data_IF_049293701817
#
_entry.id   IF_049293701817
#
_cell.length_a   1.000
_cell.length_b   1.000
_cell.length_c   1.000
_cell.angle_alpha   90.00
_cell.angle_beta   90.00
_cell.angle_gamma   90.00
#
_symmetry.space_group_name_H-M   'P 1'
#
loop_
_entity.id
_entity.type
_entity.pdbx_description
1 polymer ?
#
# COMPACT_ATOMS: atom_id res chain seq x y z
N UNK A 1 -16.51 -39.00 2.35
CA UNK A 1 -16.97 -37.50 1.75
C UNK A 1 -15.97 -36.98 1.48
N UNK A 2 -15.98 -36.29 -0.19
CA UNK A 2 -14.81 -35.16 -0.54
C UNK A 2 -15.47 -34.07 0.01
N UNK A 3 -14.81 -33.42 0.99
CA UNK A 3 -15.02 -31.95 1.48
C UNK A 3 -15.07 -31.07 0.35
N UNK A 4 -15.98 -30.34 -0.36
CA UNK A 4 -15.20 -29.39 -1.61
C UNK A 4 -15.30 -28.51 -0.51
N UNK A 5 -13.59 -27.51 -0.75
CA UNK A 5 -13.20 -27.16 -0.26
C UNK A 5 -13.51 -25.93 -0.97
N UNK A 6 -14.28 -24.58 -0.58
CA UNK A 6 -14.63 -23.47 -1.30
C UNK A 6 -13.08 -22.86 -2.15
N UNK A 7 -14.31 -22.38 -3.46
CA UNK A 7 -12.71 -21.77 -4.02
C UNK A 7 -12.21 -20.58 -3.22
N UNK A 8 -11.07 -19.43 -3.26
CA UNK A 8 -10.57 -18.85 -2.52
C UNK A 8 -10.97 -17.80 -3.86
N UNK A 9 -11.28 -16.00 -3.37
CA UNK A 9 -11.52 -15.38 -4.32
C UNK A 9 -9.97 -15.22 -5.46
N UNK A 10 -9.30 -15.60 -4.77
CA UNK A 10 -7.71 -15.74 -5.75
C UNK A 10 -7.70 -17.07 -6.77
N UNK A 11 -7.95 -17.91 -6.58
CA UNK A 11 -8.70 -19.36 -7.42
C UNK A 11 -9.55 -18.78 -8.28
N UNK A 12 -10.68 -18.15 -7.62
CA UNK A 12 -11.73 -17.62 -8.74
C UNK A 12 -11.61 -16.86 -9.76
N UNK A 13 -10.92 -15.59 -9.46
CA UNK A 13 -9.87 -14.69 -9.92
C UNK A 13 -9.18 -15.93 -11.37
N UNK A 14 -8.54 -16.16 -11.05
CA UNK A 14 -7.42 -16.82 -12.22
C UNK A 14 -8.53 -17.97 -12.56
N UNK A 15 -9.49 -18.64 -11.97
CA UNK A 15 -10.54 -19.63 -12.79
C UNK A 15 -11.31 -19.39 -13.98
N UNK A 16 -11.52 -17.62 -13.89
CA UNK A 16 -11.95 -17.01 -14.46
C UNK A 16 -11.18 -16.48 -15.64
N UNK A 17 -10.12 -16.09 -15.30
CA UNK A 17 -9.26 -15.79 -16.69
C UNK A 17 -8.55 -16.84 -17.54
N UNK A 18 -8.87 -18.06 -17.06
CA UNK A 18 -8.39 -19.13 -17.20
C UNK A 18 -9.85 -19.73 -18.80
N UNK A 19 -10.59 -19.54 -18.24
CA UNK A 19 -11.95 -20.37 -19.04
C UNK A 19 -12.80 -19.22 -19.97
N UNK A 20 -12.15 -17.62 -20.10
CA UNK A 20 -13.05 -16.59 -20.68
C UNK A 20 -12.34 -16.46 -21.89
N UNK A 21 -12.62 -17.19 -23.13
CA UNK A 21 -12.68 -16.84 -24.62
C UNK A 21 -13.67 -15.77 -24.41
N UNK A 22 -13.29 -14.25 -25.00
CA UNK A 22 -14.04 -12.76 -25.00
C UNK A 22 -15.45 -12.92 -24.71
N UNK A 23 -15.94 -12.30 -23.50
CA UNK A 23 -16.54 -11.01 -23.53
C UNK A 23 -17.52 -10.54 -22.60
N UNK A 24 -17.00 -11.24 -21.46
CA UNK A 24 -17.47 -10.67 -19.98
C UNK A 24 -16.38 -10.22 -19.32
N UNK A 25 -16.24 -8.83 -18.82
CA UNK A 25 -14.75 -8.10 -18.19
C UNK A 25 -15.28 -8.06 -16.34
N UNK A 26 -16.50 -8.77 -16.03
CA UNK A 26 -16.76 -7.94 -14.80
C UNK A 26 -16.54 -9.39 -13.82
N UNK A 27 -16.82 -9.21 -12.66
CA UNK A 27 -16.68 -10.52 -11.77
C UNK A 27 -17.61 -10.08 -11.04
N UNK A 28 -18.71 -11.21 -11.06
CA UNK A 28 -20.31 -10.86 -10.62
C UNK A 28 -20.34 -11.22 -9.14
N UNK A 29 -19.51 -11.61 -8.40
CA UNK A 29 -19.86 -11.42 -6.73
C UNK A 29 -18.46 -10.28 -6.15
N UNK A 30 -19.66 -9.19 -5.81
CA UNK A 30 -18.73 -8.25 -4.92
C UNK A 30 -17.43 -8.66 -3.76
N UNK A 31 -16.24 -8.25 -4.27
CA UNK A 31 -15.10 -8.31 -4.13
C UNK A 31 -14.87 -7.56 -3.06
N UNK A 32 -14.72 -7.49 -1.85
CA UNK A 32 -13.94 -6.36 -0.72
C UNK A 32 -15.32 -5.12 -0.76
N UNK A 33 -16.57 -5.54 -0.71
CA UNK A 33 -17.63 -4.24 -0.87
C UNK A 33 -17.16 -2.85 0.07
N UNK A 34 -17.21 -1.59 -0.83
CA UNK A 34 -17.13 -0.42 0.28
C UNK A 34 -18.00 -0.40 1.00
N UNK A 35 -17.54 0.16 2.37
CA UNK A 35 -18.33 0.55 3.38
C UNK A 35 -17.94 -0.79 4.42
N UNK A 36 -18.92 -0.97 5.79
CA UNK A 36 -18.92 -2.52 6.11
C UNK A 36 -19.25 -1.73 7.43
N UNK A 37 -20.57 -3.34 7.99
CA UNK A 37 -21.23 -3.30 9.02
C UNK A 37 -20.47 -4.14 10.30
N UNK A 38 -19.93 -3.43 11.36
CA UNK A 38 -19.64 -4.55 12.64
C UNK A 38 -20.64 -3.92 13.35
N UNK A 39 -20.71 -5.15 14.88
CA UNK A 39 -21.54 -5.34 15.61
C UNK A 39 -20.46 -5.22 17.10
N UNK A 40 -20.49 -4.40 17.95
CA UNK A 40 -20.33 -4.19 18.93
C UNK A 40 -21.66 -4.54 20.07
N UNK A 41 -20.96 -5.62 21.18
CA UNK A 41 -21.54 -5.54 22.13
C UNK A 41 -21.49 -4.68 23.30
N UNK A 42 -22.98 -3.94 23.08
CA UNK A 42 -23.02 -2.81 24.33
C UNK A 42 -22.19 -2.88 25.99
N UNK A 43 -21.67 -2.17 26.75
CA UNK A 43 -20.81 -2.51 27.67
C UNK A 43 -21.94 -2.48 29.02
N UNK A 44 -21.59 -2.96 29.76
CA UNK A 44 -22.69 -3.64 31.64
C UNK A 44 -23.59 -1.84 31.64
N UNK A 45 -22.87 -0.95 31.30
CA UNK A 45 -23.32 0.36 31.92
C UNK A 45 -24.55 0.32 30.92
N UNK A 46 -24.94 -0.02 30.09
CA UNK A 46 -26.61 -0.04 29.03
C UNK A 46 -27.84 -1.12 30.24
N UNK A 47 -28.63 0.13 30.50
CA UNK A 47 -29.73 -0.38 31.98
C UNK A 47 -30.71 -1.65 31.18
N UNK A 48 -29.84 -2.53 30.58
CA UNK A 48 -31.15 -3.45 29.98
C UNK A 48 -30.70 -5.46 30.57
N UNK A 49 -31.35 -6.01 30.19
CA UNK A 49 -31.23 -7.45 30.76
C UNK A 49 -31.54 -7.90 29.12
N UNK A 50 -31.36 -7.50 28.44
CA UNK A 50 -30.69 -8.24 27.07
C UNK A 50 -29.42 -7.20 26.59
N UNK A 51 -28.11 -8.66 26.20
CA UNK A 51 -26.88 -7.73 25.68
C UNK A 51 -27.40 -7.05 24.43
N UNK A 52 -27.54 -5.59 24.46
CA UNK A 52 -27.61 -4.55 23.67
C UNK A 52 -26.53 -4.94 22.33
N UNK A 53 -26.45 -5.08 21.27
CA UNK A 53 -25.58 -5.27 20.08
C UNK A 53 -25.83 -4.08 19.74
N UNK A 54 -24.79 -3.30 19.13
CA UNK A 54 -24.71 -1.69 18.35
C UNK A 54 -24.21 -2.14 17.06
N UNK A 55 -24.66 -1.94 16.27
CA UNK A 55 -24.34 -1.75 14.52
C UNK A 55 -23.66 -0.52 14.78
N UNK A 56 -22.33 -0.35 14.13
CA UNK A 56 -21.66 0.42 13.59
C UNK A 56 -21.07 0.61 12.27
N UNK A 57 -21.16 1.93 11.73
CA UNK A 57 -21.28 1.69 10.22
C UNK A 57 -19.83 1.80 9.59
N UNK A 58 -19.00 1.94 8.80
CA UNK A 58 -17.90 2.09 8.01
C UNK A 58 -17.93 3.05 6.81
N UNK A 59 -17.79 3.95 7.00
CA UNK A 59 -17.58 4.86 5.47
C UNK A 59 -16.42 5.29 4.94
N UNK A 60 -16.14 5.84 3.83
CA UNK A 60 -15.07 5.92 3.23
C UNK A 60 -13.65 4.80 3.12
N UNK A 61 -14.02 3.27 3.08
CA UNK A 61 -13.71 2.38 3.31
C UNK A 61 -12.21 2.51 1.70
N UNK A 62 -12.81 3.07 0.63
CA UNK A 62 -11.97 2.75 -0.46
C UNK A 62 -11.20 2.75 -0.54
N UNK A 63 -10.09 3.25 0.29
CA UNK A 63 -7.99 3.47 0.40
C UNK A 63 -7.77 2.28 1.21
N UNK A 64 -8.74 1.87 2.21
CA UNK A 64 -8.24 0.29 3.08
C UNK A 64 -8.66 -0.46 2.18
N UNK A 65 -9.61 -0.76 1.32
CA UNK A 65 -9.97 -1.76 0.38
C UNK A 65 -9.47 -2.11 -0.45
N UNK A 66 -8.76 -0.93 -1.53
CA UNK A 66 -7.51 -0.74 -2.26
C UNK A 66 -6.44 -1.54 -1.70
N UNK A 67 -6.35 -1.12 -0.82
CA UNK A 67 -4.77 -1.45 -0.12
C UNK A 67 -4.42 -3.20 0.22
N UNK A 68 -6.15 -3.65 0.94
CA UNK A 68 -5.86 -4.98 1.89
C UNK A 68 -6.30 -6.20 0.39
N UNK A 69 -6.64 -5.55 -0.85
CA UNK A 69 -6.27 -6.11 -2.15
C UNK A 69 -5.41 -6.32 -2.38
N UNK A 70 -4.47 -5.52 -3.15
CA UNK A 70 -3.48 -5.56 -3.59
C UNK A 70 -2.01 -6.16 -2.17
N UNK A 71 -2.42 -5.88 -0.95
CA UNK A 71 -1.72 -6.90 -0.26
C UNK A 71 -2.13 -7.96 -0.16
N UNK A 72 -3.06 -8.50 -0.59
CA UNK A 72 -3.85 -10.24 -0.37
C UNK A 72 -3.19 -10.71 -1.77
N UNK A 73 -3.19 -9.61 -2.66
CA UNK A 73 -2.52 -10.29 -4.04
C UNK A 73 -1.04 -10.54 -4.11
N UNK A 74 -0.02 -10.07 -3.55
CA UNK A 74 1.16 -10.13 -3.16
C UNK A 74 1.51 -10.97 -2.30
N UNK A 75 0.67 -11.62 -1.29
CA UNK A 75 1.02 -12.35 -0.43
C UNK A 75 0.84 -13.74 -0.85
N UNK A 76 -0.31 -13.94 -1.65
CA UNK A 76 -1.15 -15.26 -2.53
C UNK A 76 0.00 -15.81 -3.47
N UNK A 77 0.61 -14.35 -4.00
CA UNK A 77 1.77 -14.95 -5.71
C UNK A 77 3.04 -15.13 -5.04
N UNK A 78 3.61 -14.92 -4.07
CA UNK A 78 5.20 -14.47 -3.38
C UNK A 78 4.68 -15.46 -1.76
N UNK A 79 4.64 -16.66 -1.66
CA UNK A 79 4.63 -17.42 -0.34
C UNK A 79 5.73 -17.11 0.25
N UNK A 80 6.54 -16.87 -0.22
CA UNK A 80 8.37 -16.56 0.07
C UNK A 80 7.75 -14.89 1.30
N UNK A 81 7.18 -14.47 0.79
CA UNK A 81 6.48 -12.91 1.46
C UNK A 81 6.29 -13.08 2.99
N UNK A 82 5.32 -14.04 3.00
CA UNK A 82 4.61 -14.34 4.03
C UNK A 82 5.37 -14.46 5.38
N UNK A 83 6.56 -14.78 5.40
CA UNK A 83 7.54 -14.86 6.65
C UNK A 83 8.41 -13.58 6.53
N UNK A 84 8.59 -12.75 4.86
CA UNK A 84 9.43 -11.73 5.37
C UNK A 84 8.43 -10.79 6.02
N UNK A 85 7.15 -10.31 5.74
CA UNK A 85 6.14 -9.75 6.20
C UNK A 85 5.77 -9.37 7.88
N UNK A 86 5.85 -10.82 8.30
CA UNK A 86 5.29 -11.30 9.48
C UNK A 86 6.27 -10.95 10.27
N UNK A 87 7.53 -10.72 10.17
CA UNK A 87 8.53 -9.57 10.83
C UNK A 87 7.73 -8.58 11.51
N UNK A 88 7.45 -7.85 10.30
CA UNK A 88 7.10 -6.51 10.36
C UNK A 88 5.52 -5.94 11.02
N UNK A 89 4.73 -7.20 10.03
CA UNK A 89 3.19 -6.72 10.67
C UNK A 89 2.33 -8.04 11.89
N UNK A 90 3.22 -9.01 12.14
CA UNK A 90 3.11 -9.99 12.87
C UNK A 90 2.51 -11.44 12.39
N UNK A 91 3.38 -12.59 12.68
CA UNK A 91 2.90 -13.65 12.12
C UNK A 91 1.17 -13.82 12.08
N UNK A 92 0.54 -14.04 13.42
CA UNK A 92 -0.73 -13.70 13.76
C UNK A 92 -1.48 -13.10 12.66
N UNK A 93 -1.19 -12.01 12.87
CA UNK A 93 -1.76 -10.79 12.07
C UNK A 93 -2.07 -11.36 9.90
N UNK A 94 -0.69 -12.10 9.68
CA UNK A 94 -0.56 -12.29 8.17
C UNK A 94 -1.48 -13.64 8.13
N UNK A 95 -1.40 -14.49 9.08
CA UNK A 95 -1.94 -15.65 8.45
C UNK A 95 -3.56 -15.75 9.11
N UNK A 96 -4.11 -14.55 10.17
CA UNK A 96 -5.69 -14.77 10.18
C UNK A 96 -6.10 -13.02 8.97
N UNK A 97 -5.27 -12.63 8.61
CA UNK A 97 -5.58 -11.62 7.30
C UNK A 97 -6.11 -12.65 6.16
N UNK A 98 -4.88 -13.28 5.43
CA UNK A 98 -4.82 -14.57 4.53
C UNK A 98 -6.11 -15.46 4.61
N UNK A 99 -6.50 -15.69 5.93
CA UNK A 99 -7.07 -16.58 6.00
C UNK A 99 -8.88 -15.75 6.03
N UNK A 100 -8.90 -14.64 6.81
CA UNK A 100 -10.58 -14.03 6.37
C UNK A 100 -10.52 -13.56 5.22
N UNK A 101 -9.24 -13.38 4.44
CA UNK A 101 -9.72 -12.50 2.69
C UNK A 101 -10.00 -14.10 1.81
N UNK A 102 -9.80 -15.27 2.27
CA UNK A 102 -10.29 -16.49 1.53
C UNK A 102 -11.35 -16.86 2.32
N UNK A 103 -12.07 -16.09 3.41
CA UNK A 103 -13.04 -16.86 4.14
C UNK A 103 -13.87 -15.52 3.32
N UNK A 104 -14.06 -14.34 2.83
CA UNK A 104 -14.91 -13.23 2.06
C UNK A 104 -15.15 -12.76 3.40
N UNK A 105 -14.67 -13.06 4.74
CA UNK A 105 -14.99 -11.72 5.92
C UNK A 105 -14.47 -10.57 5.72
N UNK A 106 -14.40 -9.82 4.61
CA UNK A 106 -13.92 -8.63 4.49
C UNK A 106 -13.74 -7.36 5.91
N UNK A 107 -15.10 -7.80 6.08
CA UNK A 107 -15.91 -6.39 7.26
C UNK A 107 -14.26 -7.08 8.55
N UNK A 108 -14.60 -7.90 8.51
CA UNK A 108 -13.40 -8.39 9.58
C UNK A 108 -12.12 -8.25 9.34
N UNK A 109 -11.42 -8.62 7.90
CA UNK A 109 -10.41 -7.75 7.33
C UNK A 109 -10.37 -6.82 7.85
N UNK A 110 -10.87 -5.99 7.29
CA UNK A 110 -10.65 -3.95 7.87
C UNK A 110 -10.51 -3.69 9.17
N UNK A 111 -11.81 -4.34 9.80
CA UNK A 111 -11.61 -4.23 11.04
C UNK A 111 -10.20 -4.73 12.12
N UNK A 112 -9.59 -6.19 11.67
CA UNK A 112 -8.46 -6.59 12.21
C UNK A 112 -7.35 -5.34 11.63
N UNK A 113 -7.15 -4.64 10.90
CA UNK A 113 -6.31 -3.84 10.33
C UNK A 113 -6.27 -2.29 10.81
N UNK A 114 -7.92 -1.67 10.77
CA UNK A 114 -8.16 -0.46 11.38
C UNK A 114 -7.66 -1.18 13.52
N UNK A 115 -8.09 -1.67 13.81
CA UNK A 115 -7.84 -2.00 15.34
C UNK A 115 -6.50 -1.98 15.70
N UNK A 116 -5.29 -2.92 14.53
CA UNK A 116 -4.39 -2.73 14.44
C UNK A 116 -3.32 -1.15 14.71
N UNK A 117 -3.98 -0.48 13.57
CA UNK A 117 -3.48 0.73 13.40
C UNK A 117 -3.66 1.97 14.06
N UNK A 118 -4.95 2.12 15.50
CA UNK A 118 -6.08 2.74 16.13
C UNK A 118 -5.10 2.43 17.21
N UNK A 119 -4.53 1.41 17.66
CA UNK A 119 -3.74 0.72 18.75
C UNK A 119 -2.14 1.76 18.63
N UNK A 120 -1.64 1.98 17.70
CA UNK A 120 -0.24 2.44 17.25
C UNK A 120 -0.47 3.88 16.93
N UNK A 121 -1.93 4.64 17.28
CA UNK A 121 -2.37 6.07 16.42
C UNK A 121 -1.90 6.45 15.54
N UNK A 122 -1.53 5.21 14.38
CA UNK A 122 -1.42 5.88 13.02
C UNK A 122 -2.65 5.54 11.72
N UNK A 123 -3.54 6.26 12.02
CA UNK A 123 -5.10 6.15 11.79
C UNK A 123 -5.63 7.27 12.14
N UNK A 124 -6.18 8.49 11.15
CA UNK A 124 -6.88 9.20 11.51
C UNK A 124 -8.55 8.45 11.28
N UNK A 125 -9.43 9.60 12.17
CA UNK A 125 -11.02 9.32 11.85
C UNK A 125 -11.95 9.71 12.47
N UNK A 126 -12.80 10.12 11.78
CA UNK A 126 -13.90 10.87 12.28
C UNK A 126 -15.14 10.12 13.11
N UNK A 127 -15.34 9.86 14.59
CA UNK A 127 -16.50 9.16 15.07
C UNK A 127 -16.87 10.03 15.43
N UNK A 128 -18.26 9.35 14.38
CA UNK A 128 -19.92 10.08 14.07
C UNK A 128 -20.49 9.41 15.64
N UNK A 129 -20.34 9.73 16.64
CA UNK A 129 -21.14 8.83 17.58
C UNK A 129 -22.71 8.61 17.61
N UNK A 130 -23.34 9.94 17.24
CA UNK A 130 -24.56 9.70 17.34
C UNK A 130 -25.09 9.19 15.46
N UNK A 131 -24.77 9.55 14.54
CA UNK A 131 -24.65 7.88 13.95
C UNK A 131 -23.90 7.10 13.78
N UNK A 132 -23.32 6.16 14.86
CA UNK A 132 -22.41 4.98 14.80
C UNK A 132 -22.13 4.84 13.64
N UNK A 133 -20.92 5.73 13.52
CA UNK A 133 -20.25 5.70 11.88
C UNK A 133 -18.97 6.00 12.34
N UNK A 134 -17.76 5.07 11.55
CA UNK A 134 -16.59 5.45 11.69
C UNK A 134 -16.10 5.73 10.11
N UNK A 135 -15.97 7.76 10.11
CA UNK A 135 -15.29 7.61 8.70
C UNK A 135 -13.63 7.69 8.52
N UNK A 136 -13.27 6.99 7.54
CA UNK A 136 -12.09 6.84 7.11
C UNK A 136 -11.34 7.52 6.36
N UNK A 137 -12.41 8.27 5.73
CA UNK A 137 -11.78 9.45 5.01
C UNK A 137 -10.01 9.60 5.21
N UNK A 138 -9.55 10.51 4.46
CA UNK A 138 -7.84 10.83 4.79
C UNK A 138 -6.85 10.27 5.27
N UNK A 139 -7.07 9.01 5.43
CA UNK A 139 -5.62 7.48 5.73
C UNK A 139 -5.23 6.94 4.26
N UNK A 140 -5.38 7.47 3.47
CA UNK A 140 -5.01 7.12 1.62
C UNK A 140 -3.53 7.00 1.72
N UNK A 141 -2.91 8.27 2.62
CA UNK A 141 -1.36 8.01 2.68
C UNK A 141 -1.15 6.72 3.94
N UNK A 142 -1.13 6.83 5.00
CA UNK A 142 -1.52 6.39 6.08
C UNK A 142 -1.44 4.71 5.89
N UNK A 143 -2.14 4.32 5.27
CA UNK A 143 -2.48 2.63 4.88
C UNK A 143 -1.33 2.02 4.27
N UNK A 144 -0.56 3.35 2.68
CA UNK A 144 0.30 2.36 2.24
C UNK A 144 1.94 2.97 2.41
N UNK A 145 1.85 3.96 3.33
CA UNK A 145 3.13 4.75 4.10
C UNK A 145 3.39 4.31 5.36
N UNK A 146 2.57 5.13 6.16
CA UNK A 146 3.37 5.40 7.45
C UNK A 146 2.88 3.46 7.99
N UNK A 147 1.73 2.82 7.72
CA UNK A 147 1.40 1.64 8.16
C UNK A 147 2.51 0.84 8.19
N UNK A 148 3.22 1.00 6.97
CA UNK A 148 4.66 -0.44 6.60
C UNK A 148 6.04 0.92 6.83
N UNK A 149 6.55 1.34 7.74
CA UNK A 149 7.62 2.71 7.98
C UNK A 149 8.59 1.84 7.94
N UNK A 150 8.34 0.58 8.92
CA UNK A 150 9.49 -0.21 9.39
C UNK A 150 10.09 -0.99 7.82
N UNK A 151 9.01 -1.51 7.16
CA UNK A 151 9.25 -2.60 6.43
C UNK A 151 10.13 -1.82 5.00
N UNK A 152 9.73 -0.43 4.95
CA UNK A 152 10.77 0.18 3.56
C UNK A 152 11.80 1.36 4.35
N UNK A 153 11.89 1.00 5.49
CA UNK A 153 13.32 2.48 6.09
C UNK A 153 14.49 1.94 5.60
N UNK A 154 14.87 3.14 5.28
CA UNK A 154 16.22 3.37 5.11
C UNK A 154 16.87 4.47 5.97
N UNK A 155 18.50 3.85 6.10
CA UNK A 155 19.32 5.05 6.50
C UNK A 155 20.28 5.25 5.62
N UNK A 156 20.68 6.98 5.55
CA UNK A 156 22.09 7.45 4.78
C UNK A 156 23.01 8.02 6.03
N UNK A 157 24.27 7.47 6.12
CA UNK A 157 25.35 8.48 6.81
C UNK A 157 25.74 9.59 6.17
N UNK A 158 26.00 10.38 7.28
CA UNK A 158 26.68 11.68 6.42
C UNK A 158 27.80 12.11 7.40
N UNK A 159 28.23 12.89 6.70
CA UNK A 159 29.82 13.59 7.28
C UNK A 159 30.10 15.13 6.88
N UNK A 160 30.73 15.95 8.03
CA UNK A 160 30.35 17.24 7.44
C UNK A 160 32.26 17.48 7.59
N UNK A 161 32.85 18.22 6.31
CA UNK A 161 34.18 18.61 6.41
C UNK A 161 34.95 19.57 7.52
N UNK A 162 33.92 20.24 8.22
CA UNK A 162 34.07 21.14 9.13
C UNK A 162 34.08 20.38 10.78
N UNK A 163 35.14 20.53 11.17
CA UNK A 163 35.43 19.62 12.48
C UNK A 163 34.36 20.29 14.11
N UNK A 164 34.23 21.53 13.78
CA UNK A 164 33.40 22.45 14.75
C UNK A 164 31.98 22.38 14.14
N UNK A 165 31.31 21.14 13.68
CA UNK A 165 30.00 20.76 13.10
C UNK A 165 29.54 20.26 14.11
N UNK A 166 28.27 20.75 15.06
CA UNK A 166 27.36 20.31 15.84
C UNK A 166 27.12 19.24 15.61
N UNK A 167 26.52 18.85 14.21
CA UNK A 167 26.08 17.58 13.86
C UNK A 167 26.96 16.96 13.07
N UNK A 168 28.38 16.64 13.30
CA UNK A 168 29.28 16.47 12.24
C UNK A 168 29.09 15.09 11.80
N UNK A 169 28.40 14.24 12.43
CA UNK A 169 28.16 12.96 11.75
C UNK A 169 26.98 12.83 12.05
N UNK A 170 26.01 12.17 10.89
CA UNK A 170 24.70 12.09 11.21
C UNK A 170 24.11 10.95 10.11
N UNK A 171 22.98 10.09 10.97
CA UNK A 171 22.52 8.98 10.10
C UNK A 171 21.07 9.35 10.19
N UNK A 172 20.97 9.78 8.59
CA UNK A 172 19.24 9.96 8.21
C UNK A 172 18.39 8.99 7.95
N UNK A 173 17.67 8.85 8.83
CA UNK A 173 16.26 7.49 8.86
C UNK A 173 14.94 8.54 7.61
N UNK A 174 14.62 7.14 6.87
CA UNK A 174 13.38 7.82 6.20
C UNK A 174 12.19 6.66 6.31
N UNK A 175 11.30 6.47 6.63
CA UNK A 175 10.56 5.74 6.83
C UNK A 175 9.85 5.24 5.34
N UNK A 176 10.13 6.16 4.42
CA UNK A 176 9.32 6.02 3.17
C UNK A 176 9.69 6.45 1.99
N UNK A 177 9.46 6.20 0.95
CA UNK A 177 10.18 6.49 -0.38
C UNK A 177 9.42 7.59 -0.89
N UNK A 178 9.70 8.86 -0.36
CA UNK A 178 9.37 9.61 -1.14
C UNK A 178 9.78 9.88 -2.20
N UNK A 179 9.87 9.85 -3.52
CA UNK A 179 10.55 10.29 -4.64
C UNK A 179 9.63 11.86 -4.92
N UNK A 180 10.15 12.55 -5.81
CA UNK A 180 9.25 14.39 -6.21
C UNK A 180 9.75 14.22 -8.22
N UNK A 181 8.97 14.67 -8.75
CA UNK A 181 8.68 14.65 -9.93
C UNK A 181 10.06 15.55 -10.08
N UNK A 182 11.52 14.85 -10.85
CA UNK A 182 12.22 15.50 -11.49
C UNK A 182 11.77 17.20 -12.28
N UNK A 183 12.67 18.33 -12.01
CA UNK A 183 12.71 20.03 -12.20
C UNK A 183 12.46 19.99 -13.93
N UNK A 184 13.35 19.31 -14.10
CA UNK A 184 13.35 18.82 -15.87
C UNK A 184 13.37 17.38 -16.27
N UNK A 185 12.88 17.08 -17.19
CA UNK A 185 12.28 15.79 -17.76
C UNK A 185 14.05 15.05 -18.24
N UNK A 186 14.37 14.20 -17.38
CA UNK A 186 15.42 13.41 -17.81
C UNK A 186 15.57 12.99 -19.35
N UNK A 187 16.50 12.83 -19.71
CA UNK A 187 16.79 11.71 -20.64
C UNK A 187 16.16 10.36 -20.62
N UNK A 188 16.49 9.92 -19.12
CA UNK A 188 16.22 8.69 -18.97
C UNK A 188 14.91 8.63 -18.71
N UNK A 189 14.45 7.13 -17.75
CA UNK A 189 12.83 7.13 -17.23
C UNK A 189 13.08 7.91 -16.13
N UNK A 190 11.93 8.98 -15.68
CA UNK A 190 11.91 9.70 -14.57
C UNK A 190 11.52 9.19 -13.22
N UNK A 191 10.81 8.31 -13.13
CA UNK A 191 10.60 7.61 -12.05
C UNK A 191 11.88 6.50 -11.78
N UNK A 192 12.63 5.78 -12.42
CA UNK A 192 13.89 5.38 -11.83
C UNK A 192 14.78 6.60 -11.73
N UNK A 193 15.11 7.69 -11.96
CA UNK A 193 15.95 8.34 -12.36
C UNK A 193 15.34 9.54 -10.64
N UNK A 194 14.68 9.41 -10.19
CA UNK A 194 14.05 10.10 -9.27
C UNK A 194 14.54 9.29 -8.17
N UNK A 195 14.20 7.77 -8.21
CA UNK A 195 14.75 6.72 -7.36
C UNK A 195 16.05 6.68 -6.87
N UNK A 196 16.85 6.93 -8.11
CA UNK A 196 18.34 6.66 -8.43
C UNK A 196 18.79 8.24 -7.23
N UNK A 197 18.25 9.42 -7.50
CA UNK A 197 18.34 10.53 -6.90
C UNK A 197 18.16 10.07 -5.22
N UNK A 198 17.17 9.75 -4.94
CA UNK A 198 16.75 9.18 -3.27
C UNK A 198 17.54 8.39 -3.07
N UNK A 199 18.46 7.64 -3.56
CA UNK A 199 19.17 6.49 -3.16
C UNK A 199 21.12 6.89 -3.30
N UNK A 200 21.10 7.63 -4.00
CA UNK A 200 22.49 7.81 -4.18
C UNK A 200 23.56 8.31 -3.38
N UNK A 201 24.70 8.43 -3.16
CA UNK A 201 25.64 9.18 -2.77
C UNK A 201 25.72 10.87 -3.04
N UNK A 202 25.74 11.74 -2.31
CA UNK A 202 25.77 13.19 -2.71
C UNK A 202 26.99 14.24 -2.01
N UNK A 203 27.04 15.28 -2.43
CA UNK A 203 27.69 16.44 -1.44
C UNK A 203 26.45 17.74 -1.79
N UNK A 204 26.43 18.16 -0.57
CA UNK A 204 25.95 19.22 -0.28
C UNK A 204 26.47 20.24 0.39
N UNK A 205 25.39 21.67 0.75
CA UNK A 205 26.28 22.61 1.76
C UNK A 205 25.49 22.07 2.91
N UNK A 206 26.33 22.10 4.33
CA UNK A 206 25.79 21.89 5.37
C UNK A 206 25.00 22.64 5.63
N UNK A 207 23.67 22.20 6.21
CA UNK A 207 22.72 22.70 6.53
C UNK A 207 22.65 23.28 8.14
N UNK A 208 23.60 23.17 9.00
CA UNK A 208 24.15 23.53 9.96
C UNK A 208 23.62 24.76 10.08
N UNK A 209 23.50 25.31 11.51
CA UNK A 209 23.72 27.02 11.67
C UNK A 209 24.92 27.21 12.01
N UNK A 210 25.37 27.95 11.21
CA UNK A 210 26.83 28.66 11.35
C UNK A 210 27.80 27.95 10.64
N UNK A 211 27.42 26.48 10.13
CA UNK A 211 28.26 25.87 9.24
C UNK A 211 28.49 26.06 7.89
N UNK A 212 29.97 26.09 6.97
CA UNK A 212 29.75 26.29 5.79
C UNK A 212 30.48 25.16 5.24
N UNK A 213 30.71 24.26 6.11
CA UNK A 213 31.35 22.80 5.53
C UNK A 213 30.46 22.24 4.48
N UNK A 214 31.34 21.31 3.38
CA UNK A 214 30.57 20.65 2.66
C UNK A 214 29.98 19.29 3.46
N UNK A 215 28.87 18.75 3.43
CA UNK A 215 28.31 17.75 3.93
C UNK A 215 28.32 16.27 2.81
N UNK A 216 28.87 15.29 3.22
CA UNK A 216 28.82 13.91 1.87
C UNK A 216 27.82 13.64 2.05
N UNK A 217 27.10 12.87 1.99
CA UNK A 217 26.20 11.64 1.77
C UNK A 217 26.77 10.43 1.86
N UNK A 218 26.66 9.13 1.84
CA UNK A 218 26.92 7.90 1.98
C UNK A 218 25.86 7.45 0.93
N UNK A 219 26.09 5.77 0.00
CA UNK A 219 25.22 5.62 -0.28
C UNK A 219 23.70 4.97 0.53
N UNK A 220 22.38 5.48 0.02
CA UNK A 220 21.36 5.35 1.15
C UNK A 220 21.22 3.53 0.80
N UNK A 221 20.80 2.78 1.95
CA UNK A 221 20.33 1.41 2.40
C UNK A 221 18.83 1.54 2.96
N UNK A 222 18.93 -0.09 2.45
CA UNK A 222 17.44 -0.39 3.62
C UNK A 222 17.94 -0.80 5.10
N UNK A 223 17.39 -0.57 5.69
CA UNK A 223 17.73 -0.50 7.48
C UNK A 223 17.40 -2.25 7.82
N UNK A 224 16.76 -3.38 6.88
CA UNK A 224 16.44 -4.38 6.85
C UNK A 224 16.95 -5.46 5.69
N UNK A 225 17.79 -4.77 5.10
CA UNK A 225 17.33 -5.73 3.78
C UNK A 225 16.59 -5.17 2.71
N UNK A 226 16.62 -5.87 1.36
CA UNK A 226 15.73 -5.24 0.18
C UNK A 226 14.47 -5.67 0.52
N UNK A 227 13.31 -5.17 0.79
CA UNK A 227 11.48 -5.27 1.16
C UNK A 227 11.55 -6.42 0.27
N UNK A 228 10.48 -7.31 0.35
CA UNK A 228 9.71 -7.97 -0.26
C UNK A 228 9.03 -7.02 -1.60
N UNK A 229 8.62 -5.78 -1.15
CA UNK A 229 7.98 -4.77 -2.15
C UNK A 229 8.18 -3.54 -1.13
N UNK A 230 7.70 -2.62 -2.59
CA UNK A 230 8.22 -1.13 -1.78
C UNK A 230 6.93 -0.61 -2.48
N UNK A 231 6.78 0.74 -1.70
CA UNK A 231 5.51 1.26 -2.50
C UNK A 231 6.05 2.92 -2.64
N UNK A 232 5.91 3.75 -3.62
CA UNK A 232 6.20 4.94 -4.43
C UNK A 232 5.26 5.86 -4.09
N UNK A 233 5.22 6.75 -3.47
CA UNK A 233 4.06 7.72 -3.03
C UNK A 233 4.25 8.56 -4.34
N UNK A 234 2.65 8.85 -5.25
CA UNK A 234 2.78 9.56 -6.25
C UNK A 234 2.14 10.80 -6.32
N UNK A 235 1.97 11.10 -5.07
CA UNK A 235 0.85 12.28 -4.78
C UNK A 235 1.33 13.52 -5.42
N UNK A 236 2.41 13.84 -5.36
CA UNK A 236 3.37 15.00 -6.18
C UNK A 236 3.36 14.77 -7.24
N UNK A 237 3.41 14.08 -8.03
CA UNK A 237 3.27 13.54 -9.01
C UNK A 237 1.99 13.85 -10.18
N UNK A 238 2.45 14.55 -11.83
CA UNK A 238 0.98 14.92 -11.75
C UNK A 238 1.30 13.74 -13.13
N UNK A 239 -0.24 13.47 -13.55
CA UNK A 239 -0.30 12.39 -14.46
C UNK A 239 0.28 12.65 -16.11
N UNK A 240 0.24 14.56 -16.60
CA UNK A 240 1.10 14.88 -17.58
C UNK A 240 2.09 14.72 -17.67
N UNK A 241 2.95 14.46 -16.00
CA UNK A 241 4.82 14.51 -16.43
C UNK A 241 4.65 13.02 -16.30
N UNK A 242 4.01 11.91 -16.06
CA UNK A 242 4.56 10.38 -16.45
C UNK A 242 4.15 10.48 -17.92
N UNK A 243 5.26 9.96 -18.72
CA UNK A 243 4.81 9.61 -20.01
C UNK A 243 4.83 8.29 -19.73
N UNK A 244 4.68 7.08 -18.73
CA UNK A 244 4.95 5.72 -18.90
C UNK A 244 5.19 5.63 -17.07
N UNK A 245 4.47 4.29 -17.05
CA UNK A 245 5.14 4.08 -15.96
C UNK A 245 6.01 2.51 -15.96
N UNK A 246 7.00 2.68 -15.51
CA UNK A 246 8.44 1.59 -15.71
C UNK A 246 7.56 0.28 -15.30
N UNK A 247 7.88 -1.14 -15.84
CA UNK A 247 7.31 -2.15 -15.09
C UNK A 247 8.51 -2.86 -14.27
N UNK A 248 9.91 -1.94 -14.60
CA UNK A 248 10.65 -2.63 -13.95
C UNK A 248 11.80 -1.55 -13.00
N UNK A 249 11.87 -1.72 -11.81
CA UNK A 249 12.45 -0.53 -11.06
C UNK A 249 13.97 -1.41 -10.01
N UNK A 250 15.11 -0.57 -10.48
CA UNK A 250 15.81 -1.29 -10.00
C UNK A 250 16.39 -0.04 -8.56
N UNK A 251 16.76 -0.60 -7.25
CA UNK A 251 16.18 -0.66 -6.24
C UNK A 251 17.52 -1.15 -5.73
N UNK A 252 18.72 -0.32 -5.25
CA UNK A 252 20.03 -0.99 -3.98
C UNK A 252 20.40 -2.15 -4.83
N UNK A 253 20.24 -2.06 -5.74
CA UNK A 253 20.79 -3.34 -6.85
C UNK A 253 20.12 -4.83 -7.16
N UNK A 254 18.98 -4.45 -6.39
CA UNK A 254 17.74 -5.15 -6.58
C UNK A 254 16.62 -4.66 -7.73
N UNK A 255 16.30 -6.01 -8.44
CA UNK A 255 15.13 -5.85 -9.60
C UNK A 255 13.67 -5.47 -8.49
N UNK A 256 12.28 -4.88 -8.96
CA UNK A 256 11.63 -5.18 -8.24
C UNK A 256 10.15 -4.70 -9.70
N UNK A 257 9.61 -5.48 -9.63
CA UNK A 257 8.20 -5.38 -10.94
C UNK A 257 7.09 -4.68 -10.16
N UNK A 258 6.72 -3.70 -11.32
CA UNK A 258 5.15 -3.24 -10.81
C UNK A 258 4.04 -4.26 -10.91
N UNK A 259 3.43 -4.66 -9.46
CA UNK A 259 2.63 -6.00 -9.27
C UNK A 259 1.23 -4.65 -8.85
N UNK A 260 1.26 -3.73 -8.63
CA UNK A 260 -0.35 -2.37 -8.16
C UNK A 260 0.32 -1.38 -8.27
N UNK A 261 -1.30 -0.90 -8.41
CA UNK A 261 -1.26 0.82 -7.80
C UNK A 261 -2.55 1.13 -7.55
N UNK A 262 -2.57 2.41 -6.75
CA UNK A 262 -3.62 2.92 -5.97
C UNK A 262 -4.30 4.63 -7.24
N UNK A 263 -5.08 4.34 -7.30
CA UNK A 263 -5.63 5.58 -8.30
C UNK A 263 -6.91 6.50 -7.55
N UNK A 264 -6.92 7.73 -7.94
CA UNK A 264 -7.29 8.25 -7.51
C UNK A 264 -8.23 9.23 -8.18
N UNK A 265 -9.54 9.21 -8.21
CA UNK A 265 -10.38 10.14 -8.83
C UNK A 265 -10.86 11.30 -8.14
N UNK A 266 -10.61 12.47 -8.96
CA UNK A 266 -10.14 13.94 -8.37
C UNK A 266 -12.03 14.34 -8.16
N UNK A 267 -12.97 14.09 -9.52
CA UNK A 267 -14.20 14.13 -9.58
C UNK A 267 -15.12 13.62 -8.54
N UNK A 268 -14.88 12.01 -8.14
CA UNK A 268 -15.75 11.15 -7.60
C UNK A 268 -14.99 11.32 -6.08
N UNK A 269 -14.10 11.68 -5.65
CA UNK A 269 -13.47 11.54 -4.52
C UNK A 269 -13.13 10.28 -3.97
N UNK A 270 -12.85 9.40 -4.95
CA UNK A 270 -12.66 8.07 -4.65
C UNK A 270 -11.48 7.10 -5.04
N UNK A 271 -11.05 5.90 -4.24
CA UNK A 271 -9.68 5.57 -4.38
C UNK A 271 -10.22 3.96 -5.13
N UNK A 272 -9.79 3.72 -6.10
CA UNK A 272 -9.49 2.22 -6.72
C UNK A 272 -8.18 2.03 -6.52
N UNK A 273 -7.47 0.40 -6.63
CA UNK A 273 -6.70 -0.30 -6.72
C UNK A 273 -6.75 -0.71 -8.41
N UNK A 274 -5.36 -1.00 -8.54
CA UNK A 274 -5.16 -1.91 -10.13
C UNK A 274 -3.91 -2.93 -9.51
N UNK A 275 -3.90 -3.95 -9.89
CA UNK A 275 -2.74 -4.84 -9.55
C UNK A 275 -2.93 -6.11 -10.43
N UNK A 276 -1.34 -6.68 -10.49
CA UNK A 276 -1.78 -8.16 -11.37
C UNK A 276 -1.87 -9.32 -10.64
N UNK A 277 -2.32 -10.34 -11.57
CA UNK A 277 -2.95 -11.89 -11.14
C UNK A 277 -2.23 -12.60 -12.55
N UNK A 278 -1.37 -13.40 -12.19
CA UNK A 278 -1.09 -14.28 -13.53
C UNK A 278 -0.73 -13.36 -14.73
N UNK A 279 0.03 -11.98 -14.78
CA UNK A 279 -0.08 -11.24 -15.77
C UNK A 279 -1.24 -10.98 -16.04
N UNK A 280 -2.07 -10.96 -16.01
CA UNK A 280 -3.71 -10.05 -16.14
C UNK A 280 -3.49 -8.68 -15.18
N UNK A 281 -3.97 -8.00 -16.02
CA UNK A 281 -4.24 -6.60 -15.27
C UNK A 281 -5.75 -6.01 -14.39
N UNK A 282 -6.46 -6.13 -13.29
CA UNK A 282 -6.95 -6.62 -12.68
C UNK A 282 -7.54 -5.06 -12.36
N UNK A 283 -8.53 -3.96 -12.32
CA UNK A 283 -9.14 -3.21 -11.64
C UNK A 283 -10.32 -3.33 -10.98
N UNK A 284 -10.23 -2.73 -9.38
CA UNK A 284 -10.92 -2.98 -8.24
C UNK A 284 -11.13 -1.77 -7.93
N UNK A 285 -12.50 -1.49 -8.29
CA UNK A 285 -13.24 0.16 -7.81
C UNK A 285 -13.71 0.12 -6.31
N UNK A 286 -13.94 -0.99 -6.23
CA UNK A 286 -15.23 -1.25 -4.39
C UNK A 286 -16.46 -0.65 -4.29
N UNK A 287 -16.56 0.28 -5.12
CA UNK A 287 -17.69 1.50 -5.05
C UNK A 287 -19.12 0.87 -5.58
N UNK A 288 -18.62 0.09 -6.79
CA UNK A 288 -20.06 -0.94 -7.63
C UNK A 288 -20.32 -2.25 -7.37
N UNK A 289 -21.41 -2.49 -8.09
CA UNK A 289 -21.61 -4.10 -7.94
C UNK A 289 -20.46 -4.98 -8.77
N UNK A 290 -20.50 -4.83 -9.63
CA UNK A 290 -18.85 -4.85 -10.28
C UNK A 290 -18.14 -4.31 -10.15
N UNK A 291 -17.23 -4.11 -9.28
CA UNK A 291 -16.22 -3.92 -8.49
C UNK A 291 -14.84 -4.61 -8.94
N UNK A 292 -14.75 -5.73 -9.35
CA UNK A 292 -13.60 -5.90 -10.36
C UNK A 292 -13.80 -6.78 -11.77
N UNK A 293 -12.94 -5.54 -12.44
CA UNK A 293 -13.17 -5.77 -13.62
C UNK A 293 -11.59 -6.58 -14.44
N UNK A 294 -11.30 -7.39 -15.29
CA UNK A 294 -10.40 -7.56 -15.78
C UNK A 294 -9.78 -6.46 -16.88
N UNK A 295 -8.83 -6.02 -17.07
CA UNK A 295 -7.74 -4.54 -18.01
C UNK A 295 -7.21 -5.39 -19.00
N UNK A 296 -7.29 -5.25 -20.75
CA UNK A 296 -6.66 -5.31 -21.26
C UNK A 296 -5.33 -4.53 -21.69
N UNK A 297 -5.41 -3.64 -20.53
CA UNK A 297 -4.27 -2.92 -20.69
C UNK A 297 -4.34 -2.48 -19.54
N UNK A 298 -2.56 -2.49 -18.86
CA UNK A 298 -2.55 -1.30 -17.73
C UNK A 298 -3.70 -0.16 -17.77
N UNK A 299 -4.14 -0.08 -15.99
CA UNK A 299 -4.96 1.28 -16.05
C UNK A 299 -4.54 2.76 -16.71
N UNK A 300 -5.13 3.76 -17.41
CA UNK A 300 -5.01 4.68 -18.84
C UNK A 300 -5.08 5.78 -17.49
N UNK A 301 -4.09 5.61 -16.43
CA UNK A 301 -3.76 7.17 -15.91
C UNK A 301 -5.28 8.18 -15.28
N UNK A 302 -5.84 7.49 -14.78
CA UNK A 302 -6.33 7.35 -13.22
C UNK A 302 -5.32 8.26 -12.37
N UNK A 303 -5.05 9.27 -11.61
CA UNK A 303 -4.19 10.18 -10.90
C UNK A 303 -3.27 9.08 -9.80
N UNK A 304 -2.29 9.08 -10.10
CA UNK A 304 -1.44 7.53 -9.28
C UNK A 304 -1.26 8.43 -8.43
N UNK A 305 -1.83 7.53 -6.92
CA UNK A 305 -1.79 7.50 -5.94
C UNK A 305 -0.29 7.36 -5.43
N UNK A 306 -0.33 5.59 -5.47
CA UNK A 306 0.93 5.10 -5.17
C UNK A 306 0.86 3.96 -6.25
N UNK A 307 2.26 3.49 -6.45
CA UNK A 307 2.96 2.76 -6.88
C UNK A 307 3.67 1.44 -6.31
N UNK A 308 3.57 0.23 -6.25
CA UNK A 308 3.28 -0.98 -5.74
C UNK A 308 4.42 -2.00 -6.28
N UNK A 309 5.86 -2.15 -6.44
CA UNK A 309 6.79 -2.99 -7.01
C UNK A 309 7.33 -4.36 -5.78
N UNK A 310 7.18 -5.63 -6.45
CA UNK A 310 7.57 -6.08 -5.56
C UNK A 310 8.53 -6.61 -6.06
N UNK A 311 9.84 -7.17 -5.00
CA UNK A 311 11.33 -7.69 -5.10
C UNK A 311 10.99 -8.69 -6.60
N UNK A 312 11.76 -8.68 -7.50
CA UNK A 312 11.84 -9.62 -8.41
C UNK A 312 12.71 -11.22 -7.78
N UNK A 313 12.05 -12.20 -8.04
CA UNK A 313 12.42 -13.24 -7.41
C UNK A 313 13.74 -13.72 -8.66
N UNK A 314 14.71 -14.07 -8.06
CA UNK A 314 16.08 -14.24 -8.95
C UNK A 314 15.64 -15.65 -9.72
N UNK A 315 15.35 -15.73 -10.50
CA UNK A 315 14.83 -16.63 -11.45
C UNK A 315 16.08 -17.50 -12.45
#
# INVERSE_FOLDING_TARGET
MCRFRPKTLFEEIRASIINNDEEDRSFWRPVLPWGGVFTIKAGRKAISCIPLYVEVQLKNTCTIDGFLMILYVILRDNQGFHRELAVFLGKQFVEHFLYLMDSCDYTTVKMLWIWNKMSKRQYRSEIHQAALEIDLFGNEHENFTENLENLMSTAQESSCSSCDCPGRFQNIRKTTINISPPHELPHKDPIQSAVDQFFRPKLLLCSELGCDGIREFSQRVFCHGPPPFVILNMQQWRSEDLSYVPYHLALCQHRYLLEGATLFNKEEHHYSAAFQIDGCWMHYDGLRSDNLILLNKPPELLLLSSLVYIRASDK
#
